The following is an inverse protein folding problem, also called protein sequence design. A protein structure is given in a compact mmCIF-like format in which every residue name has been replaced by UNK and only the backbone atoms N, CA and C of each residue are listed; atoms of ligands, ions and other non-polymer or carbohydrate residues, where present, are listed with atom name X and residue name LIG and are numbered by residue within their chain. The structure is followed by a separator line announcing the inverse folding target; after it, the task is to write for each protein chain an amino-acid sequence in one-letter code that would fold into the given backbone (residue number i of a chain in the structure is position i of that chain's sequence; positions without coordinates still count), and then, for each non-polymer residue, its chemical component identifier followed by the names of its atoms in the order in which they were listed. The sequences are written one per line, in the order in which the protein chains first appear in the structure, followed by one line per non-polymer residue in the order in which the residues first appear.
data_IF_067323705644
#
_entry.id   IF_067323705644
#
_cell.length_a   1.000
_cell.length_b   1.000
_cell.length_c   1.000
_cell.angle_alpha   90.00
_cell.angle_beta   90.00
_cell.angle_gamma   90.00
#
_symmetry.space_group_name_H-M   'P 1'
#
loop_
_entity.id
_entity.type
_entity.pdbx_description
1 polymer ?
#
# COMPACT_ATOMS: atom_id res chain seq x y z
N UNK A 1 2.04 17.01 -0.85
CA UNK A 1 3.36 16.03 -0.91
C UNK A 1 3.75 14.68 -1.13
N UNK A 2 4.23 14.35 -2.58
CA UNK A 2 3.59 13.18 -3.29
C UNK A 2 4.00 12.02 -2.53
N UNK A 3 3.00 11.09 -2.99
CA UNK A 3 2.53 9.87 -1.99
C UNK A 3 2.21 10.12 -0.80
N UNK A 4 2.01 10.93 -0.47
CA UNK A 4 1.03 11.26 1.01
C UNK A 4 2.03 10.71 2.44
N UNK A 5 3.15 11.06 2.09
CA UNK A 5 3.63 10.29 3.25
C UNK A 5 4.23 8.66 3.39
N UNK A 6 3.83 8.62 2.17
CA UNK A 6 4.43 6.85 2.25
C UNK A 6 6.13 6.45 2.02
N UNK A 7 6.41 5.88 2.96
CA UNK A 7 7.83 5.48 3.23
C UNK A 7 8.08 3.97 1.92
N UNK A 8 7.06 3.46 1.99
CA UNK A 8 7.27 1.74 1.07
C UNK A 8 5.60 1.74 0.85
N UNK A 9 5.58 1.22 -0.51
CA UNK A 9 4.05 0.08 -0.72
C UNK A 9 4.92 -1.25 -0.89
N UNK A 10 5.21 -2.65 0.10
CA UNK A 10 5.09 -3.81 -0.20
C UNK A 10 4.40 -4.37 -0.53
N UNK A 11 4.74 -5.17 -1.73
CA UNK A 11 3.87 -5.75 -2.05
C UNK A 11 4.38 -7.66 -2.50
N UNK A 12 3.32 -8.25 -1.75
CA UNK A 12 3.45 -10.04 -1.75
C UNK A 12 2.55 -10.91 -3.11
N UNK A 13 2.87 -11.09 -3.95
CA UNK A 13 2.08 -12.68 -4.20
C UNK A 13 2.35 -13.84 -3.16
N UNK A 14 1.07 -14.71 -3.83
CA UNK A 14 1.48 -16.71 -3.64
C UNK A 14 0.50 -17.07 -4.27
N UNK A 15 0.76 -18.23 -4.70
CA UNK A 15 -0.54 -19.32 -5.20
C UNK A 15 -0.15 -20.40 -4.18
N UNK A 16 -1.47 -21.20 -3.98
CA UNK A 16 -1.39 -22.32 -3.09
C UNK A 16 -3.21 -23.00 -3.74
N UNK A 17 -3.21 -24.18 -4.53
CA UNK A 17 -4.54 -24.94 -4.80
C UNK A 17 -4.84 -24.27 -5.24
N UNK A 18 -4.45 -23.29 -6.56
CA UNK A 18 -5.42 -22.24 -7.39
C UNK A 18 -6.13 -21.66 -6.66
N UNK A 19 -5.63 -20.69 -5.88
CA UNK A 19 -5.88 -19.45 -4.96
C UNK A 19 -4.73 -18.52 -5.25
N UNK A 20 -4.49 -17.64 -5.68
CA UNK A 20 -3.60 -16.58 -5.61
C UNK A 20 -3.49 -15.16 -4.61
N UNK A 21 -2.77 -15.42 -3.57
CA UNK A 21 -3.07 -14.43 -2.11
C UNK A 21 -2.20 -13.37 -2.53
N UNK A 22 -3.35 -12.16 -2.63
CA UNK A 22 -2.21 -10.96 -3.08
C UNK A 22 -2.19 -10.09 -1.28
N UNK A 23 -1.15 -9.79 -0.47
CA UNK A 23 -1.01 -8.86 -0.13
C UNK A 23 -0.24 -7.70 -0.10
N UNK A 24 -0.64 -6.68 0.50
CA UNK A 24 0.25 -5.01 0.46
C UNK A 24 0.01 -4.41 1.79
N UNK A 25 1.27 -3.82 2.09
CA UNK A 25 1.48 -3.04 3.30
C UNK A 25 2.31 -1.78 3.12
N UNK A 26 1.53 -0.90 3.10
CA UNK A 26 2.01 1.06 3.04
C UNK A 26 2.06 1.43 4.23
N UNK A 27 3.44 1.27 4.30
CA UNK A 27 3.98 2.06 5.61
C UNK A 27 4.11 3.73 5.25
N UNK A 28 3.76 4.08 6.56
CA UNK A 28 4.10 5.79 6.03
C UNK A 28 5.49 6.33 6.97
N UNK A 29 5.91 7.38 6.30
CA UNK A 29 6.98 8.19 6.79
C UNK A 29 7.44 8.52 8.74
N UNK A 30 8.38 8.61 9.37
CA UNK A 30 8.23 8.19 10.89
C UNK A 30 7.76 9.88 11.24
N UNK A 31 7.36 10.88 10.15
CA UNK A 31 6.44 11.87 10.91
C UNK A 31 5.16 11.74 10.78
N UNK A 32 4.83 10.54 10.71
CA UNK A 32 3.12 10.22 10.89
C UNK A 32 2.95 9.34 11.90
N UNK A 33 2.45 10.34 12.99
CA UNK A 33 2.32 9.09 14.15
C UNK A 33 0.50 9.31 14.39
N UNK A 34 0.38 8.19 15.55
CA UNK A 34 -1.24 8.21 15.78
C UNK A 34 -1.43 7.83 17.69
N UNK A 35 -2.02 8.76 18.10
CA UNK A 35 -1.76 8.38 19.59
C UNK A 35 -3.25 7.49 19.98
N UNK A 36 -3.07 6.61 20.72
CA UNK A 36 -4.49 5.65 20.97
C UNK A 36 -4.02 4.82 22.42
N UNK A 37 -5.06 5.26 22.93
CA UNK A 37 -4.80 5.30 24.69
C UNK A 37 -3.50 5.66 25.34
N UNK A 38 -3.30 6.50 25.48
CA UNK A 38 -1.67 7.28 25.76
C UNK A 38 -0.24 6.89 25.30
N UNK A 39 -0.33 6.20 24.20
CA UNK A 39 0.64 5.58 23.37
C UNK A 39 0.82 5.62 22.07
N UNK A 40 1.78 6.63 21.82
CA UNK A 40 1.83 6.35 20.27
C UNK A 40 2.28 5.27 19.22
N UNK A 41 1.73 5.45 17.99
CA UNK A 41 1.94 4.21 16.99
C UNK A 41 2.25 4.57 15.66
N UNK A 42 3.07 4.21 14.79
CA UNK A 42 3.11 4.15 13.37
C UNK A 42 1.88 3.49 12.61
N UNK A 43 0.86 4.16 11.67
CA UNK A 43 0.11 3.63 11.51
C UNK A 43 0.47 2.60 10.17
N UNK A 44 0.06 2.06 9.32
CA UNK A 44 0.66 1.43 7.90
C UNK A 44 -1.21 0.81 7.53
N UNK A 45 -1.09 0.95 6.41
CA UNK A 45 -2.46 0.48 5.77
C UNK A 45 -2.50 -1.08 4.71
N UNK A 46 -2.98 -1.90 5.23
CA UNK A 46 -2.99 -3.44 4.96
C UNK A 46 -4.11 -3.79 4.12
N UNK A 47 -3.62 -4.40 3.20
CA UNK A 47 -4.80 -5.28 1.56
C UNK A 47 -4.28 -6.41 2.00
N UNK A 48 -5.14 -7.49 2.06
CA UNK A 48 -5.11 -8.52 1.91
C UNK A 48 -6.83 -8.60 0.67
N UNK A 49 -6.25 -10.05 -0.20
CA UNK A 49 -6.80 -10.54 -1.35
C UNK A 49 -6.49 -11.81 -1.58
N UNK A 50 -7.86 -12.75 -1.84
CA UNK A 50 -7.65 -13.91 -2.52
C UNK A 50 -8.30 -14.07 -3.96
N UNK A 51 -7.72 -14.03 -5.15
CA UNK A 51 -8.24 -14.68 -6.33
C UNK A 51 -8.42 -16.24 -6.65
N UNK A 52 -9.48 -16.84 -7.12
CA UNK A 52 -9.95 -18.06 -7.59
C UNK A 52 -9.20 -18.14 -8.95
N UNK A 53 -8.57 -18.54 -9.41
CA UNK A 53 -7.80 -18.97 -10.60
C UNK A 53 -9.38 -19.69 -11.84
N UNK A 54 -9.98 -20.88 -10.74
CA UNK A 54 -11.23 -21.51 -11.76
C UNK A 54 -12.59 -20.55 -12.08
N UNK A 55 -12.61 -19.82 -11.18
CA UNK A 55 -13.66 -18.79 -11.15
C UNK A 55 -13.47 -17.48 -11.59
N UNK A 56 -12.00 -17.03 -11.88
CA UNK A 56 -11.67 -16.22 -12.47
C UNK A 56 -11.98 -14.44 -12.01
N UNK A 57 -12.09 -14.63 -10.44
CA UNK A 57 -12.52 -13.45 -9.65
C UNK A 57 -11.81 -13.67 -8.26
N UNK A 58 -11.99 -12.36 -7.85
CA UNK A 58 -11.42 -12.24 -6.40
C UNK A 58 -12.81 -12.99 -5.89
N UNK A 59 -12.40 -13.53 -4.46
CA UNK A 59 -13.34 -14.19 -3.93
C UNK A 59 -13.64 -13.22 -2.09
N UNK A 60 -11.96 -13.09 -1.89
CA UNK A 60 -12.51 -12.24 -0.73
C UNK A 60 -11.47 -11.11 -0.77
N UNK A 61 -11.47 -9.87 -0.30
CA UNK A 61 -10.98 -9.03 -0.04
C UNK A 61 -11.17 -8.02 1.40
N UNK A 62 -10.27 -7.83 1.60
CA UNK A 62 -10.05 -6.79 2.79
C UNK A 62 -9.15 -5.92 2.93
N UNK A 63 -9.09 -5.15 3.94
CA UNK A 63 -8.31 -3.89 4.13
C UNK A 63 -8.26 -3.97 5.90
N UNK A 64 -7.02 -3.23 5.98
CA UNK A 64 -6.87 -3.02 7.81
C UNK A 64 -6.07 -1.61 7.93
N UNK A 65 -6.04 -1.08 8.92
CA UNK A 65 -4.69 -0.50 9.81
C UNK A 65 -4.21 -1.17 10.80
N UNK A 66 -2.94 -1.38 10.44
CA UNK A 66 -2.17 -1.92 11.37
C UNK A 66 -1.31 -0.86 11.73
N UNK A 67 -1.14 -1.01 13.24
CA UNK A 67 -0.24 0.40 14.25
C UNK A 67 0.97 -0.80 15.10
N UNK A 68 2.21 0.01 14.67
CA UNK A 68 3.18 -0.52 15.07
C UNK A 68 4.10 0.63 16.33
N UNK A 69 4.52 -0.56 16.86
CA UNK A 69 5.27 0.53 18.21
C UNK A 69 6.32 0.70 17.41
N UNK A 70 7.05 1.97 18.29
CA UNK A 70 8.29 2.14 17.31
C UNK A 70 9.54 1.00 16.76
N UNK A 71 9.86 0.34 17.45
CA UNK A 71 10.62 -1.06 17.58
C UNK A 71 10.32 -2.02 16.06
N UNK A 72 8.65 -2.30 16.30
CA UNK A 72 8.06 -2.81 15.10
C UNK A 72 8.16 -2.07 14.09
N UNK A 73 7.71 -0.66 13.51
CA UNK A 73 8.01 0.03 12.49
C UNK A 73 8.89 0.05 12.27
N UNK A 74 10.05 0.37 12.90
CA UNK A 74 11.81 0.03 12.14
C UNK A 74 12.19 -1.15 11.79
N UNK A 75 11.59 -2.49 12.67
CA UNK A 75 12.09 -3.76 12.13
C UNK A 75 11.45 -4.38 10.72
N UNK A 76 10.10 -3.88 10.93
CA UNK A 76 8.92 -4.44 9.99
C UNK A 76 9.76 -2.92 8.60
N UNK A 77 9.83 -2.18 8.38
CA UNK A 77 10.43 -1.16 7.55
C UNK A 77 11.71 -1.24 7.00
N UNK A 78 12.32 -2.11 7.36
CA UNK A 78 13.77 -2.41 7.16
C UNK A 78 14.04 -4.05 6.63
N UNK A 79 12.81 -4.22 7.07
CA UNK A 79 12.57 -5.87 6.35
C UNK A 79 11.80 -5.70 4.88
N UNK A 80 12.59 -7.52 4.32
CA UNK A 80 10.96 -7.55 2.87
C UNK A 80 10.43 -8.48 3.27
N UNK A 81 9.12 -7.98 2.78
CA UNK A 81 7.63 -8.73 3.11
C UNK A 81 7.93 -10.31 2.75
N UNK A 82 8.58 -10.59 1.63
CA UNK A 82 9.01 -11.72 0.83
C UNK A 82 10.34 -12.58 1.56
N UNK A 83 11.00 -11.93 3.08
CA UNK A 83 12.35 -12.34 2.68
C UNK A 83 11.94 -12.95 4.69
N UNK A 84 11.04 -12.91 5.42
CA UNK A 84 10.50 -13.34 6.41
C UNK A 84 10.54 -14.64 6.79
N UNK A 85 11.34 -15.78 6.55
CA UNK A 85 11.42 -17.08 6.78
C UNK A 85 12.43 -17.37 7.97
N UNK A 86 12.89 -16.59 8.36
CA UNK A 86 14.02 -16.92 9.70
C UNK A 86 14.29 -16.26 10.88
N UNK A 87 13.80 -15.33 11.24
CA UNK A 87 13.18 -14.40 12.58
C UNK A 87 11.85 -14.90 13.07
N UNK A 88 11.45 -15.86 13.79
CA UNK A 88 10.34 -16.23 14.85
C UNK A 88 9.53 -14.71 15.33
N UNK A 89 10.33 -13.86 15.36
CA UNK A 89 9.49 -12.23 15.74
C UNK A 89 8.79 -12.19 14.69
N UNK A 90 6.87 -12.95 14.77
CA UNK A 90 6.49 -12.13 13.92
C UNK A 90 5.89 -10.95 14.84
N UNK A 91 6.01 -9.91 13.72
CA UNK A 91 5.69 -8.90 14.32
C UNK A 91 4.41 -8.69 14.46
N UNK A 92 3.12 -9.00 15.48
CA UNK A 92 2.12 -8.87 15.19
C UNK A 92 1.54 -7.49 15.78
N UNK A 93 1.57 -6.89 14.97
CA UNK A 93 0.85 -5.56 15.07
C UNK A 93 -0.23 -5.10 15.08
N UNK A 94 -1.41 -4.46 15.94
CA UNK A 94 -2.58 -4.37 16.56
C UNK A 94 -3.15 -3.74 15.00
N UNK A 95 -4.13 -4.63 14.74
CA UNK A 95 -4.58 -4.73 13.62
C UNK A 95 -6.04 -4.44 13.92
N UNK A 96 -6.67 -3.58 12.80
CA UNK A 96 -7.97 -3.07 13.13
C UNK A 96 -8.65 -3.25 11.45
N UNK A 97 -9.24 -3.83 11.04
CA UNK A 97 -10.05 -4.52 9.90
C UNK A 97 -10.88 -3.20 9.75
N UNK A 98 -10.94 -2.37 8.29
CA UNK A 98 -11.49 -1.55 8.23
C UNK A 98 -13.02 -1.97 7.29
N UNK A 99 -12.39 -2.69 6.24
CA UNK A 99 -13.63 -3.00 5.51
C UNK A 99 -12.71 -4.50 5.13
N UNK A 100 -14.27 -5.58 4.45
CA UNK A 100 -14.27 -6.89 4.21
C UNK A 100 -15.14 -7.13 3.08
N UNK A 101 -14.88 -7.57 1.99
CA UNK A 101 -15.94 -7.88 1.00
C UNK A 101 -15.47 -9.59 0.63
N UNK A 102 -16.46 -10.55 0.80
CA UNK A 102 -16.63 -11.96 0.22
C UNK A 102 -17.36 -11.97 -0.85
N UNK A 103 -17.26 -13.01 -1.00
CA UNK A 103 -17.85 -13.02 -2.93
C UNK A 103 -17.15 -12.61 -4.22
N UNK A 104 -17.71 -12.99 -5.18
CA UNK A 104 -17.35 -12.61 -6.13
C UNK A 104 -17.12 -10.97 -6.96
N UNK A 105 -15.90 -10.66 -7.05
CA UNK A 105 -15.03 -9.17 -7.15
C UNK A 105 -14.31 -9.31 -7.99
N UNK A 106 -14.60 -8.69 -9.47
CA UNK A 106 -14.37 -8.11 -10.98
C UNK A 106 -12.98 -7.76 -10.37
N UNK A 107 -12.16 -8.08 -11.17
CA UNK A 107 -10.43 -7.45 -11.22
C UNK A 107 -10.34 -5.86 -11.51
N UNK A 108 -11.20 -5.66 -12.37
CA UNK A 108 -11.11 -3.77 -12.34
C UNK A 108 -11.98 -3.12 -10.95
N UNK A 109 -12.99 -4.02 -10.59
CA UNK A 109 -13.33 -3.17 -9.46
C UNK A 109 -12.14 -3.66 -7.85
N UNK A 110 -11.60 -4.37 -8.00
CA UNK A 110 -10.49 -4.97 -6.88
C UNK A 110 -9.30 -3.68 -7.05
N UNK A 111 -9.04 -3.67 -8.18
CA UNK A 111 -7.73 -2.14 -8.64
C UNK A 111 -8.16 -1.25 -8.33
N UNK A 112 -9.75 -0.81 -8.54
CA UNK A 112 -10.16 0.51 -8.50
C UNK A 112 -9.99 0.67 -6.40
N UNK A 113 -10.78 -0.70 -6.18
CA UNK A 113 -10.97 -0.24 -4.30
C UNK A 113 -9.15 -0.08 -3.58
N UNK A 114 -8.47 -1.04 -4.33
CA UNK A 114 -7.01 -0.90 -3.83
C UNK A 114 -6.44 0.66 -4.25
N UNK A 115 -6.90 1.20 -4.96
CA UNK A 115 -6.15 2.43 -5.32
C UNK A 115 -6.83 3.73 -4.17
N UNK A 116 -8.39 3.37 -3.77
CA UNK A 116 -9.28 4.43 -2.99
C UNK A 116 -8.50 4.16 -2.20
N UNK A 117 -8.49 3.05 -1.31
CA UNK A 117 -7.96 2.70 0.36
C UNK A 117 -6.11 3.61 0.18
N UNK A 118 -5.55 2.88 -1.08
CA UNK A 118 -3.95 3.52 -0.57
C UNK A 118 -4.33 5.14 -1.17
N UNK A 119 -5.28 5.73 -1.21
CA UNK A 119 -5.41 6.87 -1.81
C UNK A 119 -4.40 7.76 -1.39
N UNK A 120 -3.81 8.78 -2.48
CA UNK A 120 -2.66 9.22 -1.98
C UNK A 120 -1.79 9.20 -2.38
N UNK A 121 -1.05 7.60 -2.46
CA UNK A 121 0.21 6.84 -2.98
C UNK A 121 -0.29 6.41 -4.64
N UNK A 122 0.16 7.28 -5.45
CA UNK A 122 0.17 6.80 -6.74
C UNK A 122 0.56 5.47 -6.95
N UNK A 123 1.90 5.07 -6.53
CA UNK A 123 2.49 3.39 -7.06
C UNK A 123 1.59 2.53 -6.89
N UNK A 124 0.34 3.00 -6.36
CA UNK A 124 -0.50 1.88 -6.02
C UNK A 124 -1.48 1.42 -7.66
N UNK A 125 -1.64 2.65 -7.97
CA UNK A 125 -2.03 2.77 -9.10
C UNK A 125 -1.20 2.01 -10.58
N UNK A 126 -0.42 2.55 -10.19
CA UNK A 126 0.87 2.86 -11.30
C UNK A 126 0.84 0.83 -11.26
N UNK A 127 0.90 0.11 -10.39
CA UNK A 127 1.11 -0.95 -9.90
C UNK A 127 0.25 -1.73 -10.67
N UNK A 128 -0.94 -1.41 -10.59
CA UNK A 128 -2.22 -2.41 -11.51
C UNK A 128 -2.17 -2.01 -12.78
N UNK A 129 -2.42 -0.62 -12.98
CA UNK A 129 -2.63 -0.33 -14.68
C UNK A 129 -1.37 0.05 -15.59
N UNK A 130 0.11 0.05 -15.17
CA UNK A 130 0.86 0.46 -15.80
C UNK A 130 1.61 1.84 -15.92
N UNK A 131 0.42 2.73 -15.59
CA UNK A 131 0.38 3.91 -15.80
C UNK A 131 0.16 4.98 -14.67
N UNK A 132 0.50 6.54 -14.41
CA UNK A 132 -0.14 7.18 -13.59
C UNK A 132 -1.02 8.01 -13.70
N UNK A 133 -1.60 8.22 -12.55
CA UNK A 133 -3.20 8.78 -12.44
C UNK A 133 -3.10 10.05 -13.18
N UNK A 134 -3.95 10.45 -14.12
CA UNK A 134 -3.77 11.64 -15.23
C UNK A 134 -3.23 13.10 -14.25
N UNK A 135 -3.94 13.18 -12.94
CA UNK A 135 -3.78 14.46 -12.15
C UNK A 135 -1.83 14.27 -12.30
N UNK A 136 -1.77 13.80 -11.89
CA UNK A 136 -0.40 13.27 -11.46
C UNK A 136 0.75 13.72 -12.55
N UNK A 137 0.63 12.92 -13.62
CA UNK A 137 1.21 13.47 -15.49
C UNK A 137 0.96 14.90 -15.03
N UNK A 138 -0.05 15.41 -15.34
CA UNK A 138 0.24 16.86 -15.28
C UNK A 138 0.52 17.70 -14.54
N UNK A 139 0.65 17.64 -13.26
CA UNK A 139 1.90 18.02 -12.19
C UNK A 139 2.86 17.61 -12.78
N UNK A 140 3.33 16.81 -13.09
CA UNK A 140 4.66 16.29 -13.43
C UNK A 140 5.24 16.94 -14.64
N UNK A 141 4.26 17.24 -15.66
CA UNK A 141 4.36 17.80 -17.03
C UNK A 141 4.71 19.36 -16.87
N UNK A 142 3.88 19.65 -15.60
CA UNK A 142 3.88 21.43 -15.03
C UNK A 142 5.57 21.50 -14.26
N UNK A 143 5.56 20.42 -13.66
CA UNK A 143 7.19 20.60 -13.24
C UNK A 143 8.48 20.66 -14.10
N UNK A 144 8.30 19.61 -14.83
CA UNK A 144 9.12 19.69 -16.14
C UNK A 144 9.04 21.05 -17.21
N UNK A 145 8.26 21.41 -17.54
CA UNK A 145 7.73 23.07 -18.15
C UNK A 145 8.70 23.77 -16.75
N UNK A 146 7.93 24.06 -15.79
CA UNK A 146 9.13 24.59 -15.10
C UNK A 146 10.68 24.61 -15.07
N UNK A 147 10.63 23.46 -15.00
CA UNK A 147 12.46 22.90 -14.42
C UNK A 147 12.92 23.77 -16.28
N UNK A 148 12.55 23.24 -17.68
CA UNK A 148 13.23 23.50 -19.10
C UNK A 148 12.86 25.16 -19.34
N UNK A 149 12.40 26.16 -18.67
CA UNK A 149 12.69 27.52 -18.83
C UNK A 149 14.29 27.84 -18.16
N UNK A 150 14.98 28.38 -19.17
CA UNK A 150 16.01 28.94 -18.81
C UNK A 150 15.90 29.70 -17.89
N UNK A 151 16.77 30.13 -16.52
CA UNK A 151 17.38 30.57 -15.64
C UNK A 151 17.32 32.23 -16.08
N UNK A 152 16.47 33.08 -16.51
CA UNK A 152 16.39 34.36 -17.34
C UNK A 152 17.06 35.29 -16.19
N UNK A 153 18.19 35.81 -16.82
CA UNK A 153 19.28 36.85 -16.40
C UNK A 153 18.50 37.69 -15.61
N UNK A 154 18.99 38.75 -15.15
CA UNK A 154 18.59 39.99 -14.12
C UNK A 154 17.51 40.45 -13.64
#
# INVERSE_FOLDING_TARGET
MFFADAYCLDIKWSESDGIKSFQALEMKTESVRVEVEGQHYFPARYLHAEYDLKADCFRHFDGAVQLFTEDEYFQRRDSDFNMVMKNSAHIKARSTKVFKINGPLRTKDWVEFCSQFLAKNPLAFEYFTGEYPKRLTEIIEKIRKRSSLPAGGS
#
